data_IF_879884580876
#
_entry.id   IF_879884580876
#
_cell.length_a   1.000
_cell.length_b   1.000
_cell.length_c   1.000
_cell.angle_alpha   90.00
_cell.angle_beta   90.00
_cell.angle_gamma   90.00
#
_symmetry.space_group_name_H-M   'P 1'
#
loop_
_entity.id
_entity.type
_entity.pdbx_description
1 polymer ?
#
# COMPACT_ATOMS: atom_id res chain seq x y z
N UNK A 1 23.39 34.08 13.61
CA UNK A 1 23.43 32.65 13.96
C UNK A 1 23.06 32.00 12.68
N UNK A 2 23.71 31.03 12.03
CA UNK A 2 22.78 30.49 10.82
C UNK A 2 22.46 29.23 11.36
N UNK A 3 21.20 28.56 11.26
CA UNK A 3 20.45 27.96 11.97
C UNK A 3 20.37 26.48 10.85
N UNK A 4 20.19 26.66 9.27
CA UNK A 4 20.54 25.90 8.48
C UNK A 4 21.41 26.10 7.10
N UNK A 5 21.62 25.61 5.97
CA UNK A 5 21.87 25.59 5.04
C UNK A 5 20.68 26.32 4.26
N UNK A 6 20.49 27.41 3.51
CA UNK A 6 20.12 27.88 2.22
C UNK A 6 20.22 27.13 0.91
N UNK A 7 21.62 26.88 0.46
CA UNK A 7 21.94 26.09 -0.50
C UNK A 7 20.25 25.52 -1.45
N UNK A 8 19.75 24.30 -0.92
CA UNK A 8 19.12 23.40 -1.28
C UNK A 8 17.58 24.44 -1.77
N UNK A 9 17.39 25.75 -1.21
CA UNK A 9 16.25 25.94 -1.33
C UNK A 9 16.37 27.34 -2.37
N UNK A 10 17.60 27.69 -2.93
CA UNK A 10 18.02 29.05 -3.75
C UNK A 10 16.73 28.99 -4.88
N UNK A 11 16.14 30.00 -4.89
CA UNK A 11 15.52 30.64 -6.44
C UNK A 11 13.63 29.59 -5.99
N UNK A 12 13.68 28.95 -4.80
CA UNK A 12 12.69 28.56 -4.43
C UNK A 12 11.61 29.33 -3.91
N UNK A 13 9.76 29.28 -4.21
CA UNK A 13 9.02 29.88 -4.10
C UNK A 13 7.72 29.29 -2.20
N UNK A 14 8.79 29.45 -1.61
CA UNK A 14 8.72 28.71 -0.23
C UNK A 14 7.13 29.23 0.78
N UNK A 15 6.62 28.54 1.07
CA UNK A 15 5.33 28.86 2.11
C UNK A 15 6.03 28.44 3.56
N UNK A 16 5.97 28.99 4.68
CA UNK A 16 6.29 28.62 6.19
C UNK A 16 5.03 28.77 6.88
N UNK A 17 4.56 27.45 7.48
CA UNK A 17 3.38 27.36 7.97
C UNK A 17 3.92 27.96 9.82
N UNK A 18 3.04 29.03 10.26
CA UNK A 18 3.58 29.76 11.41
C UNK A 18 2.03 29.45 12.45
N UNK A 19 2.70 29.12 13.43
CA UNK A 19 1.65 29.07 14.82
C UNK A 19 1.76 29.95 15.49
N UNK A 20 2.74 30.89 15.64
CA UNK A 20 2.76 32.03 16.58
C UNK A 20 4.12 31.66 17.34
N UNK A 21 4.13 30.27 17.56
CA UNK A 21 5.35 29.65 18.50
C UNK A 21 6.68 29.88 18.68
N UNK A 22 7.64 29.67 19.02
CA UNK A 22 8.91 30.25 18.86
C UNK A 22 9.43 29.65 18.08
N UNK A 23 9.51 28.20 17.63
CA UNK A 23 9.74 27.40 16.38
C UNK A 23 9.51 28.09 15.42
N UNK A 24 8.49 28.18 14.92
CA UNK A 24 7.94 28.81 13.60
C UNK A 24 8.24 30.08 13.47
N UNK A 25 7.77 30.98 14.38
CA UNK A 25 8.49 32.52 14.07
C UNK A 25 10.27 32.54 14.14
N UNK A 26 11.12 31.69 14.90
CA UNK A 26 12.16 31.55 14.21
C UNK A 26 12.73 30.91 12.88
N UNK A 27 11.72 30.02 12.59
CA UNK A 27 12.08 29.16 10.90
C UNK A 27 11.26 30.69 10.08
N UNK A 28 10.41 31.32 9.96
CA UNK A 28 9.57 32.46 9.18
C UNK A 28 10.74 33.56 9.29
N UNK A 29 11.34 34.12 10.38
CA UNK A 29 12.25 35.00 10.27
C UNK A 29 13.52 34.48 10.01
N UNK A 30 14.20 33.59 10.35
CA UNK A 30 15.14 32.91 9.30
C UNK A 30 15.43 33.27 7.94
N UNK A 31 14.31 32.69 7.33
CA UNK A 31 14.23 32.67 5.90
C UNK A 31 13.46 34.15 5.21
N UNK A 32 13.29 34.72 6.19
CA UNK A 32 13.16 36.61 5.84
C UNK A 32 14.24 37.09 5.64
N UNK A 33 14.78 37.29 6.97
CA UNK A 33 16.36 38.20 6.91
C UNK A 33 17.43 37.19 5.83
N UNK A 34 17.22 36.04 5.15
CA UNK A 34 17.94 35.34 4.26
C UNK A 34 17.89 35.32 2.77
N UNK A 35 15.95 35.91 2.94
CA UNK A 35 15.71 35.39 1.58
C UNK A 35 16.01 36.33 0.12
N UNK A 36 16.51 37.39 0.45
CA UNK A 36 17.00 38.23 -0.83
C UNK A 36 18.33 37.74 -1.70
N UNK A 37 18.87 37.55 -0.60
CA UNK A 37 20.27 36.70 -1.01
C UNK A 37 20.52 35.50 -1.87
N UNK A 38 19.59 34.11 -1.05
CA UNK A 38 18.57 33.24 -1.61
C UNK A 38 17.94 33.34 -2.50
N UNK A 39 17.57 34.00 -3.10
CA UNK A 39 16.83 34.43 -4.24
C UNK A 39 15.37 33.73 -3.60
N UNK A 40 15.31 33.21 -2.24
CA UNK A 40 13.88 32.86 -2.16
C UNK A 40 12.27 34.09 -2.17
N UNK A 41 11.35 33.24 -3.13
CA UNK A 41 10.09 34.00 -2.53
C UNK A 41 9.63 33.83 -1.30
N UNK A 42 9.20 34.61 -0.36
CA UNK A 42 8.85 33.97 0.82
C UNK A 42 7.89 34.15 0.70
N UNK A 43 6.49 33.63 1.69
CA UNK A 43 5.21 33.69 1.86
C UNK A 43 4.83 33.25 3.53
N UNK A 44 4.15 33.04 3.91
CA UNK A 44 3.31 32.37 4.92
C UNK A 44 2.01 32.01 4.91
N UNK A 45 2.10 30.91 5.94
CA UNK A 45 -0.11 30.79 6.33
C UNK A 45 0.08 30.19 7.77
N UNK A 46 -0.95 30.54 8.30
CA UNK A 46 -1.48 30.38 9.62
C UNK A 46 -2.83 29.80 9.44
N UNK A 47 -3.36 28.49 10.46
CA UNK A 47 -4.18 27.78 10.30
C UNK A 47 -4.89 27.80 11.63
N UNK A 48 -6.04 28.60 11.69
CA UNK A 48 -6.60 28.87 12.64
C UNK A 48 -7.74 27.41 12.63
N UNK A 49 -7.79 26.89 14.11
CA UNK A 49 -8.23 25.63 14.15
C UNK A 49 -9.85 25.87 15.00
N UNK A 50 -9.98 26.51 15.87
CA UNK A 50 -11.16 27.37 16.17
C UNK A 50 -11.15 26.09 17.74
N UNK A 51 -9.98 25.30 18.18
CA UNK A 51 -10.34 24.68 19.07
C UNK A 51 -10.29 25.27 20.26
N UNK A 52 -9.64 26.90 20.54
CA UNK A 52 -9.52 27.48 21.45
C UNK A 52 -9.84 28.47 21.38
N UNK A 53 -10.55 29.26 22.56
CA UNK A 53 -10.64 30.71 22.44
C UNK A 53 -9.44 31.59 21.82
N UNK A 54 -8.55 31.28 22.24
CA UNK A 54 -7.05 31.90 21.82
C UNK A 54 -6.46 31.83 20.38
N UNK A 55 -7.45 30.97 19.56
CA UNK A 55 -6.90 30.56 18.35
C UNK A 55 -6.67 31.92 17.27
N UNK A 56 -8.05 32.46 17.42
CA UNK A 56 -7.84 33.99 16.78
C UNK A 56 -6.79 35.19 17.50
N UNK A 57 -6.57 34.84 18.18
CA UNK A 57 -5.20 35.87 19.39
C UNK A 57 -3.79 35.52 18.51
N UNK A 58 -3.92 34.15 18.70
CA UNK A 58 -2.59 33.53 18.25
C UNK A 58 -2.76 33.70 16.29
N UNK A 59 -3.84 33.78 15.67
CA UNK A 59 -3.76 34.15 13.95
C UNK A 59 -3.36 35.71 14.07
N UNK A 60 -3.76 36.67 14.71
CA UNK A 60 -4.12 38.17 14.85
C UNK A 60 -2.56 38.45 15.08
N UNK A 61 -1.72 37.49 15.82
CA UNK A 61 0.01 37.73 16.12
C UNK A 61 0.27 37.51 15.37
N UNK A 62 0.14 36.13 14.21
CA UNK A 62 0.92 35.77 13.24
C UNK A 62 0.77 37.21 12.13
N UNK A 63 -0.20 37.69 12.09
CA UNK A 63 -0.92 39.15 10.84
C UNK A 63 -0.21 39.74 11.27
N UNK A 64 0.25 40.28 12.59
CA UNK A 64 0.64 41.29 12.98
C UNK A 64 2.32 41.20 12.31
N UNK A 65 2.48 39.94 13.17
CA UNK A 65 4.38 39.93 12.70
C UNK A 65 4.31 39.87 11.03
N UNK A 66 3.92 39.14 10.50
CA UNK A 66 4.24 39.18 9.13
C UNK A 66 3.74 40.80 8.25
N UNK A 67 2.88 41.41 8.73
CA UNK A 67 2.76 42.68 7.85
C UNK A 67 3.98 43.94 8.71
N UNK A 68 4.79 43.34 9.93
CA UNK A 68 5.87 44.28 10.25
C UNK A 68 7.13 43.81 9.38
N UNK A 69 7.16 42.45 9.25
CA UNK A 69 7.88 41.93 8.14
C UNK A 69 8.04 41.76 6.61
N UNK A 70 6.54 42.57 6.64
CA UNK A 70 6.70 42.49 4.83
C UNK A 70 6.35 41.27 4.05
N UNK A 71 5.60 40.43 4.84
CA UNK A 71 5.60 38.50 4.26
C UNK A 71 4.60 38.36 3.87
N UNK A 72 4.07 38.39 2.36
CA UNK A 72 2.79 37.68 2.28
C UNK A 72 1.97 37.11 3.74
N UNK A 73 1.11 36.75 3.98
CA UNK A 73 -0.08 35.47 5.35
C UNK A 73 -0.93 35.52 4.25
N UNK A 74 -1.00 34.02 3.94
CA UNK A 74 -2.35 33.27 3.69
C UNK A 74 -3.35 32.61 5.49
N UNK A 75 -4.12 32.96 6.03
CA UNK A 75 -5.19 32.62 6.81
C UNK A 75 -5.83 31.88 6.65
N UNK A 76 -5.64 30.89 7.11
CA UNK A 76 -7.14 29.49 7.16
C UNK A 76 -7.70 30.13 8.31
N UNK A 77 -9.01 29.29 8.26
CA UNK A 77 -9.88 29.80 9.36
C UNK A 77 -11.04 27.79 9.22
N UNK A 78 -10.94 27.00 10.35
CA UNK A 78 -12.35 26.11 10.16
C UNK A 78 -12.54 25.96 11.82
N UNK A 79 -13.53 25.43 11.96
CA UNK A 79 -14.27 24.86 13.16
C UNK A 79 -14.18 23.88 12.92
N UNK A 80 -12.84 23.01 13.77
CA UNK A 80 -12.32 21.45 13.33
C UNK A 80 -13.12 21.03 14.65
N UNK A 81 -14.07 21.22 15.41
CA UNK A 81 -14.35 20.63 16.53
C UNK A 81 -16.35 20.39 15.50
N UNK A 82 -16.73 21.04 15.20
CA UNK A 82 -17.24 20.94 13.62
C UNK A 82 -16.97 19.94 13.07
N UNK A 83 -16.40 19.92 12.35
CA UNK A 83 -15.85 19.00 11.49
C UNK A 83 -15.53 17.54 11.90
N UNK A 84 -14.92 17.56 12.87
CA UNK A 84 -14.61 16.20 13.99
C UNK A 84 -16.14 15.41 13.94
N UNK A 85 -16.71 16.11 14.92
CA UNK A 85 -18.46 15.95 14.86
C UNK A 85 -19.28 14.92 13.88
N UNK A 86 -18.73 15.47 12.60
CA UNK A 86 -19.27 15.57 11.30
C UNK A 86 -18.65 14.18 10.70
N UNK A 87 -17.27 14.35 11.31
CA UNK A 87 -16.51 12.86 10.24
C UNK A 87 -16.23 11.80 10.96
N UNK A 88 -16.57 11.84 12.31
CA UNK A 88 -16.49 11.12 13.11
C UNK A 88 -15.39 10.65 13.56
N UNK A 89 -13.93 11.59 12.95
CA UNK A 89 -12.52 11.70 13.75
C UNK A 89 -12.26 12.11 15.15
N UNK A 90 -11.09 12.13 15.43
CA UNK A 90 -10.58 12.45 16.79
C UNK A 90 -10.25 13.94 16.46
N UNK A 91 -10.49 15.28 17.22
CA UNK A 91 -9.79 16.66 17.12
C UNK A 91 -8.31 16.29 16.97
N UNK A 92 -7.59 15.60 17.05
CA UNK A 92 -6.37 15.75 16.59
C UNK A 92 -5.83 15.18 15.31
N UNK A 93 -6.68 14.26 14.70
CA UNK A 93 -6.64 13.48 13.31
C UNK A 93 -7.32 14.33 12.73
N UNK A 94 -8.47 15.29 13.00
CA UNK A 94 -9.25 16.11 11.98
C UNK A 94 -8.36 17.41 12.09
N UNK A 95 -7.54 18.04 12.65
CA UNK A 95 -6.91 18.95 12.63
C UNK A 95 -5.39 18.85 11.93
N UNK A 96 -5.05 17.82 12.25
CA UNK A 96 -4.39 16.99 10.97
C UNK A 96 -4.38 17.28 9.32
N UNK A 97 -6.09 17.12 9.48
CA UNK A 97 -6.52 17.13 7.78
C UNK A 97 -6.68 18.12 7.70
N UNK A 98 -7.11 19.33 8.04
CA UNK A 98 -7.27 21.05 7.86
C UNK A 98 -6.07 21.16 7.74
N UNK A 99 -4.71 20.85 8.36
CA UNK A 99 -4.12 21.49 8.27
C UNK A 99 -2.93 21.32 6.96
N UNK A 100 -3.02 19.52 6.29
CA UNK A 100 -2.87 18.89 5.15
C UNK A 100 -3.83 19.78 3.96
N UNK A 101 -4.72 19.76 4.28
CA UNK A 101 -5.67 20.53 3.23
C UNK A 101 -4.98 21.96 2.77
N UNK A 102 -4.79 22.78 4.02
CA UNK A 102 -4.20 24.61 3.70
C UNK A 102 -2.70 24.20 3.12
N UNK A 103 -1.86 23.07 3.49
CA UNK A 103 -0.83 23.26 2.64
C UNK A 103 -0.74 22.75 1.14
N UNK A 104 -1.52 22.12 0.71
CA UNK A 104 -1.74 21.68 -0.38
C UNK A 104 -2.48 22.69 -0.93
N UNK A 105 -3.38 23.87 -0.96
CA UNK A 105 -3.50 24.49 -1.39
C UNK A 105 -2.58 25.81 -1.26
N UNK A 106 -1.76 25.89 -0.98
CA UNK A 106 -0.24 26.62 -0.99
C UNK A 106 0.33 26.39 -1.87
N UNK A 107 0.28 24.89 -2.15
CA UNK A 107 1.51 24.24 -2.88
C UNK A 107 0.32 24.72 -4.50
N UNK A 108 -0.78 24.35 -4.65
CA UNK A 108 -1.53 24.60 -5.89
C UNK A 108 -1.63 25.94 -6.50
N UNK A 109 -1.28 26.38 -5.17
CA UNK A 109 -1.30 28.16 -5.61
C UNK A 109 0.12 29.10 -5.62
N UNK A 110 1.45 27.74 -5.88
CA UNK A 110 2.61 27.62 -6.89
C UNK A 110 3.69 28.09 -5.91
N UNK A 111 3.65 27.58 -4.91
CA UNK A 111 4.37 27.16 -3.72
C UNK A 111 5.09 26.19 -3.85
N UNK A 112 6.45 25.99 -4.13
CA UNK A 112 7.85 24.87 -4.20
C UNK A 112 7.36 24.03 -3.33
N UNK A 113 7.50 24.38 -1.79
CA UNK A 113 7.28 23.85 -0.88
C UNK A 113 7.01 24.83 0.28
N UNK A 114 6.10 23.69 1.78
CA UNK A 114 5.61 24.14 2.57
C UNK A 114 6.63 23.77 2.80
N UNK A 115 7.18 24.75 4.38
CA UNK A 115 8.50 24.58 5.56
C UNK A 115 7.19 24.62 6.58
N UNK A 116 7.34 23.87 7.76
CA UNK A 116 7.08 23.51 9.24
C UNK A 116 8.55 23.38 10.01
N UNK A 117 8.34 23.67 11.11
CA UNK A 117 9.36 24.17 12.31
C UNK A 117 9.35 22.84 13.26
N UNK A 118 9.49 21.59 12.71
CA UNK A 118 9.46 20.48 13.48
C UNK A 118 11.35 20.52 13.73
N UNK A 119 11.81 19.94 15.19
CA UNK A 119 13.18 19.93 14.85
C UNK A 119 13.50 18.78 16.22
N UNK A 120 14.94 18.81 16.24
CA UNK A 120 15.32 17.69 16.23
C UNK A 120 14.78 16.99 17.85
N UNK A 121 14.49 17.80 18.66
CA UNK A 121 14.03 17.36 19.95
C UNK A 121 12.66 16.84 19.68
N UNK A 122 11.84 17.04 18.98
CA UNK A 122 10.53 17.01 18.53
C UNK A 122 10.51 15.48 17.67
N UNK A 123 11.32 15.01 17.54
CA UNK A 123 12.03 13.74 16.36
C UNK A 123 12.25 12.76 17.25
N UNK A 124 13.14 13.32 18.87
CA UNK A 124 13.89 12.68 19.82
C UNK A 124 12.49 12.23 20.92
N UNK A 125 11.43 13.30 21.02
CA UNK A 125 10.17 12.95 21.42
C UNK A 125 8.97 11.73 21.18
N UNK A 126 9.11 12.14 19.82
CA UNK A 126 8.30 11.37 18.98
C UNK A 126 9.04 9.68 18.84
N UNK A 127 10.08 9.37 18.62
CA UNK A 127 10.67 8.41 18.96
C UNK A 127 10.16 7.78 19.95
N UNK A 128 10.88 8.48 21.60
CA UNK A 128 10.85 7.57 22.76
C UNK A 128 9.19 7.18 22.78
N UNK A 129 8.02 8.12 22.44
CA UNK A 129 6.80 8.51 22.41
C UNK A 129 6.10 6.95 21.92
N UNK A 130 6.60 6.58 20.63
CA UNK A 130 6.20 5.25 19.77
C UNK A 130 6.59 4.18 20.15
N UNK A 131 8.44 4.38 20.56
CA UNK A 131 8.99 3.22 21.66
C UNK A 131 8.51 2.58 22.35
N UNK A 132 7.76 3.38 23.59
CA UNK A 132 6.62 3.17 24.68
C UNK A 132 5.38 2.56 24.18
N UNK A 133 5.12 2.75 22.74
CA UNK A 133 3.67 1.99 22.82
C UNK A 133 3.49 1.13 22.22
N UNK A 134 4.96 0.49 21.92
CA UNK A 134 5.32 -0.75 21.00
C UNK A 134 5.09 -0.02 19.48
N UNK A 135 5.84 -0.15 18.27
CA UNK A 135 6.29 -0.05 17.04
C UNK A 135 7.06 -0.95 16.68
N UNK A 136 6.84 -1.18 15.14
CA UNK A 136 7.96 -1.80 13.84
C UNK A 136 8.83 -0.25 13.81
N UNK A 137 9.81 -1.05 12.76
CA UNK A 137 10.87 -0.11 12.31
C UNK A 137 10.44 1.18 11.40
N UNK A 138 9.09 0.43 10.77
CA UNK A 138 8.55 1.32 9.72
C UNK A 138 8.07 2.46 10.94
N UNK A 139 7.69 2.31 12.10
CA UNK A 139 6.73 3.18 12.66
C UNK A 139 8.12 4.10 13.52
N UNK A 140 9.31 4.16 13.47
CA UNK A 140 10.36 5.24 13.71
C UNK A 140 10.51 5.87 12.52
N UNK A 141 9.55 6.10 11.64
CA UNK A 141 9.75 6.99 10.33
C UNK A 141 8.65 8.21 10.74
N UNK A 142 9.64 8.52 11.75
CA UNK A 142 8.26 10.12 12.89
C UNK A 142 7.87 10.94 11.37
N UNK A 143 8.52 11.40 10.42
CA UNK A 143 8.54 12.79 9.47
C UNK A 143 8.37 11.54 8.13
N UNK A 144 8.03 11.02 7.83
CA UNK A 144 7.86 10.28 6.37
C UNK A 144 8.12 11.42 5.37
N UNK A 145 9.25 11.57 4.14
CA UNK A 145 9.19 12.51 3.31
C UNK A 145 7.82 13.06 2.52
N UNK A 146 7.73 13.86 2.48
CA UNK A 146 6.01 14.25 1.77
C UNK A 146 6.51 15.43 0.58
N UNK A 147 6.08 15.12 -0.55
CA UNK A 147 6.40 15.94 -1.65
C UNK A 147 5.66 17.48 -1.17
N UNK A 148 6.85 18.20 -1.42
CA UNK A 148 6.04 19.85 -1.00
C UNK A 148 6.36 19.95 0.23
N UNK A 149 6.09 19.44 1.47
CA UNK A 149 6.71 18.97 2.57
C UNK A 149 7.88 19.39 3.00
N UNK A 150 8.62 20.07 3.87
CA UNK A 150 9.65 20.36 4.09
C UNK A 150 9.65 20.31 6.11
N UNK A 151 10.98 19.90 5.97
CA UNK A 151 11.41 20.41 7.81
C UNK A 151 12.68 21.02 8.31
N UNK A 152 13.36 21.95 7.45
CA UNK A 152 14.76 22.33 7.87
C UNK A 152 15.14 22.37 8.65
N UNK A 153 14.19 22.22 9.97
CA UNK A 153 15.06 22.54 11.64
C UNK A 153 14.67 21.05 11.94
N UNK A 154 14.67 19.89 11.30
CA UNK A 154 15.14 18.27 11.91
C UNK A 154 16.42 18.09 12.59
N UNK A 155 17.31 19.23 11.86
CA UNK A 155 19.04 19.05 12.54
C UNK A 155 19.15 20.10 13.65
N UNK A 156 18.14 20.71 14.09
CA UNK A 156 18.59 22.10 14.94
C UNK A 156 17.37 21.42 16.37
N UNK A 157 18.98 21.87 17.21
CA UNK A 157 18.35 21.43 18.55
C UNK A 157 17.47 22.54 19.04
N UNK A 158 16.63 22.48 20.23
CA UNK A 158 15.38 23.09 20.56
C UNK A 158 16.74 24.64 21.49
N UNK A 159 17.73 24.30 21.67
CA UNK A 159 19.15 25.21 22.08
C UNK A 159 19.09 26.05 21.59
N UNK A 160 19.85 25.65 19.89
CA UNK A 160 19.95 26.06 19.42
C UNK A 160 18.79 27.70 18.88
N UNK A 161 17.19 27.14 18.74
CA UNK A 161 16.39 28.39 17.85
C UNK A 161 16.26 29.15 19.24
N UNK A 162 16.24 28.34 20.62
CA UNK A 162 16.40 29.42 21.70
C UNK A 162 17.15 30.59 21.68
N UNK A 163 18.44 30.25 21.31
CA UNK A 163 19.56 31.22 21.07
C UNK A 163 19.43 32.13 19.66
N UNK A 164 18.64 31.84 19.11
CA UNK A 164 18.29 32.85 17.71
C UNK A 164 17.43 33.41 17.60
N UNK A 165 16.32 32.84 18.36
CA UNK A 165 15.22 33.96 18.96
C UNK A 165 15.92 35.12 20.09
N UNK A 166 16.86 34.45 20.92
CA UNK A 166 17.31 35.75 22.41
C UNK A 166 18.13 36.63 21.26
N UNK A 167 19.13 36.01 20.18
CA UNK A 167 20.08 36.83 19.92
C UNK A 167 19.11 38.26 18.87
N UNK A 168 18.07 37.86 18.24
CA UNK A 168 17.09 38.92 17.66
C UNK A 168 16.20 39.57 17.79
N UNK A 169 15.63 38.93 19.29
CA UNK A 169 14.97 39.75 19.92
C UNK A 169 13.47 39.37 19.01
N UNK A 170 13.46 38.03 18.89
CA UNK A 170 12.33 38.32 18.62
C UNK A 170 10.66 37.66 19.43
N UNK A 171 9.84 38.46 19.36
CA UNK A 171 8.85 37.87 19.69
C UNK A 171 7.75 36.80 19.28
N UNK A 172 7.11 36.24 20.35
CA UNK A 172 6.74 34.73 19.93
C UNK A 172 5.18 34.46 21.35
N UNK A 173 4.50 33.64 21.37
CA UNK A 173 3.25 33.45 22.01
C UNK A 173 3.64 31.89 22.37
N UNK A 174 3.25 31.92 24.10
CA UNK A 174 3.56 30.68 24.34
C UNK A 174 2.50 30.17 24.78
N UNK A 175 1.87 28.86 24.07
CA UNK A 175 1.40 27.53 24.03
C UNK A 175 0.56 27.29 25.12
N UNK A 176 -0.34 27.75 26.38
CA UNK A 176 -0.67 27.54 27.70
C UNK A 176 -0.63 25.51 27.55
N UNK A 177 -1.52 24.95 26.67
CA UNK A 177 -1.27 23.37 26.70
C UNK A 177 -0.24 22.92 26.29
N UNK A 178 0.80 23.53 26.27
CA UNK A 178 2.40 22.78 26.68
C UNK A 178 2.78 22.53 27.58
N UNK A 179 2.27 22.92 28.55
CA UNK A 179 2.37 22.74 29.87
C UNK A 179 1.80 21.85 30.35
N UNK A 180 0.57 21.07 29.87
CA UNK A 180 -0.18 20.43 30.21
C UNK A 180 -0.09 19.00 30.52
N UNK A 181 0.66 18.37 31.41
CA UNK A 181 1.82 17.16 31.82
C UNK A 181 0.79 16.20 31.42
N UNK A 182 -0.93 16.22 31.48
CA UNK A 182 -1.89 15.58 31.51
C UNK A 182 -1.65 14.77 30.22
N UNK A 183 -1.30 15.22 29.24
CA UNK A 183 -0.93 14.74 27.91
C UNK A 183 0.37 14.06 27.88
N UNK A 184 0.23 12.45 27.58
CA UNK A 184 1.43 11.61 27.22
C UNK A 184 2.70 12.11 26.38
N UNK A 185 2.51 12.98 25.56
CA UNK A 185 3.63 14.02 24.98
C UNK A 185 4.64 14.74 25.69
N UNK A 186 3.66 15.45 26.30
CA UNK A 186 4.08 16.96 27.22
C UNK A 186 4.74 16.57 28.38
N UNK A 187 4.42 14.98 29.29
CA UNK A 187 4.96 14.28 29.99
C UNK A 187 5.94 14.36 29.64
N UNK A 188 6.85 13.06 28.14
CA UNK A 188 7.65 13.15 27.85
C UNK A 188 8.13 13.72 27.55
N UNK A 189 7.91 15.04 26.96
CA UNK A 189 8.98 16.29 26.79
C UNK A 189 9.62 17.10 27.99
N UNK A 190 8.60 17.18 29.28
CA UNK A 190 9.07 17.82 30.27
C UNK A 190 9.64 17.23 31.19
N UNK A 191 9.47 15.95 31.56
CA UNK A 191 10.20 15.30 32.46
C UNK A 191 10.81 13.86 31.85
N UNK A 192 10.53 12.58 31.26
CA UNK A 192 10.96 11.79 30.86
C UNK A 192 12.01 12.14 30.28
N UNK A 193 12.44 12.74 28.87
CA UNK A 193 13.76 13.28 28.27
C UNK A 193 14.48 13.72 28.99
N UNK A 194 14.54 14.81 29.91
CA UNK A 194 15.15 15.64 30.43
C UNK A 194 15.99 15.01 31.79
N UNK A 195 15.08 13.29 32.46
CA UNK A 195 15.31 12.78 33.33
C UNK A 195 16.51 12.01 32.89
N UNK A 196 16.05 11.58 31.19
CA UNK A 196 16.72 10.47 30.77
C UNK A 196 18.58 11.13 29.81
N UNK A 197 18.04 12.43 29.79
CA UNK A 197 19.23 13.32 29.19
C UNK A 197 20.45 13.29 30.63
N UNK A 198 19.74 13.45 31.66
CA UNK A 198 20.66 13.99 32.81
C UNK A 198 21.49 12.73 33.49
N UNK A 199 20.30 11.20 33.00
CA UNK A 199 21.40 9.62 33.40
C UNK A 199 22.28 9.59 32.20
N UNK A 200 21.93 9.62 31.00
CA UNK A 200 22.50 9.45 29.66
C UNK A 200 22.87 10.38 28.92
N UNK A 201 23.96 11.31 29.21
CA UNK A 201 24.46 12.54 28.07
C UNK A 201 24.32 12.06 26.80
N UNK A 202 23.91 13.37 25.76
CA UNK A 202 23.43 12.78 24.60
C UNK A 202 22.01 11.75 24.32
N UNK A 203 21.55 11.28 24.94
CA UNK A 203 19.96 10.30 24.94
C UNK A 203 19.38 10.77 23.91
N UNK A 204 19.19 12.17 23.77
CA UNK A 204 18.26 12.58 22.97
C UNK A 204 19.06 12.57 21.56
N UNK A 205 19.73 12.56 21.48
CA UNK A 205 20.51 12.19 20.04
C UNK A 205 20.84 10.80 19.82
N UNK A 206 21.37 10.17 20.35
CA UNK A 206 21.06 8.78 20.43
C UNK A 206 19.86 7.96 20.08
N UNK A 207 18.63 8.45 20.29
CA UNK A 207 17.66 8.13 19.92
C UNK A 207 17.35 8.52 18.95
N UNK A 208 17.26 9.64 18.15
CA UNK A 208 17.13 10.22 16.68
C UNK A 208 18.26 9.11 15.58
N UNK A 209 19.22 9.21 16.13
CA UNK A 209 20.61 8.53 15.26
C UNK A 209 19.89 7.06 15.15
N UNK A 210 19.40 6.27 16.14
CA UNK A 210 18.86 4.98 16.13
C UNK A 210 17.79 4.88 15.57
N UNK A 211 16.92 5.91 15.18
CA UNK A 211 15.17 6.11 14.64
C UNK A 211 15.91 6.30 13.05
N UNK A 212 17.03 7.16 12.37
CA UNK A 212 17.35 7.17 11.33
C UNK A 212 18.05 5.86 10.84
N UNK A 213 18.62 5.25 11.69
CA UNK A 213 19.45 3.92 11.28
C UNK A 213 18.23 3.35 10.72
N UNK A 214 16.89 3.14 11.94
CA UNK A 214 16.27 1.86 11.43
C UNK A 214 15.39 2.26 10.22
N UNK A 215 15.26 3.27 9.80
CA UNK A 215 14.77 3.73 8.53
C UNK A 215 15.30 3.22 7.29
N UNK A 216 16.55 3.54 7.65
CA UNK A 216 17.09 3.21 6.13
C UNK A 216 17.24 1.38 6.29
N UNK A 217 17.55 1.15 7.20
CA UNK A 217 17.32 -0.27 7.64
C UNK A 217 15.88 -0.78 6.75
N UNK A 218 15.01 -0.57 7.21
CA UNK A 218 13.75 -0.77 6.69
C UNK A 218 13.12 -0.49 5.84
N UNK A 219 13.75 0.27 4.88
CA UNK A 219 13.83 1.34 3.84
C UNK A 219 14.07 -0.28 2.94
N UNK A 220 15.69 -0.69 2.86
CA UNK A 220 16.01 -1.63 2.22
C UNK A 220 15.44 -2.66 2.36
N UNK A 221 14.74 -3.37 3.88
CA UNK A 221 13.99 -4.33 3.71
C UNK A 221 12.46 -4.29 2.76
N UNK A 222 12.51 -2.90 2.81
CA UNK A 222 10.90 -2.52 2.18
C UNK A 222 10.99 -2.91 0.29
N UNK A 223 11.82 -2.15 0.02
CA UNK A 223 13.08 -2.73 -1.87
C UNK A 223 12.74 -3.97 -1.91
N UNK A 224 13.52 -4.97 -0.86
CA UNK A 224 13.69 -6.09 -1.15
C UNK A 224 11.90 -7.14 -1.19
N UNK A 225 11.47 -6.75 -0.68
CA UNK A 225 10.02 -7.28 -0.07
C UNK A 225 9.09 -6.77 -1.50
N UNK A 226 9.39 -6.02 -2.14
CA UNK A 226 8.85 -4.93 -3.06
C UNK A 226 8.71 -5.98 -4.54
N UNK A 227 10.01 -6.60 -4.44
CA UNK A 227 10.96 -7.38 -5.49
C UNK A 227 10.22 -8.81 -6.18
N UNK A 228 9.75 -8.91 -4.41
CA UNK A 228 9.19 -9.85 -4.60
C UNK A 228 7.44 -10.44 -4.67
N UNK A 229 6.72 -8.86 -4.63
CA UNK A 229 5.77 -9.01 -5.30
C UNK A 229 5.68 -9.35 -6.57
N UNK A 230 4.91 -10.07 -7.25
CA UNK A 230 4.80 -10.45 -8.98
C UNK A 230 2.91 -10.09 -9.26
N UNK A 231 2.65 -9.79 -10.39
CA UNK A 231 1.52 -9.96 -10.93
C UNK A 231 0.75 -8.77 -11.09
N UNK A 232 0.41 -8.73 -12.23
CA UNK A 232 -0.35 -6.85 -12.30
C UNK A 232 -1.89 -6.99 -11.82
N UNK A 233 -3.01 -7.85 -12.16
CA UNK A 233 -4.14 -8.23 -11.53
C UNK A 233 -3.88 -8.74 -10.03
N UNK A 234 -3.84 -9.76 -10.02
CA UNK A 234 -3.66 -10.45 -8.11
C UNK A 234 -2.19 -10.43 -8.13
N UNK A 235 -2.07 -10.83 -6.75
CA UNK A 235 -0.73 -10.36 -6.40
C UNK A 235 0.26 -11.72 -5.87
N UNK A 236 1.34 -11.87 -6.18
CA UNK A 236 2.05 -13.68 -5.51
C UNK A 236 3.28 -12.81 -4.45
N UNK A 237 2.76 -13.27 -3.44
CA UNK A 237 3.85 -14.00 -2.83
C UNK A 237 4.66 -14.96 -2.31
N UNK A 238 5.76 -15.01 -2.50
CA UNK A 238 6.79 -16.28 -2.46
C UNK A 238 6.62 -16.79 -0.92
N UNK A 239 6.41 -18.09 -0.49
CA UNK A 239 5.75 -18.39 0.38
C UNK A 239 6.92 -18.54 1.63
N UNK A 240 8.51 -18.70 0.89
CA UNK A 240 9.57 -19.37 1.81
C UNK A 240 10.53 -18.04 2.03
N UNK A 241 10.03 -16.78 2.26
CA UNK A 241 10.61 -15.82 2.33
C UNK A 241 11.19 -16.00 3.67
N UNK A 242 12.34 -14.76 4.41
CA UNK A 242 12.71 -14.55 5.43
C UNK A 242 11.78 -13.99 5.81
N UNK A 243 11.32 -13.65 7.19
CA UNK A 243 10.19 -13.54 7.88
C UNK A 243 9.83 -12.05 8.26
N UNK A 244 11.33 -11.12 8.18
CA UNK A 244 11.28 -9.52 7.54
C UNK A 244 11.09 -8.95 6.17
N UNK A 245 11.07 -9.56 5.08
CA UNK A 245 11.10 -9.44 4.05
C UNK A 245 9.23 -9.75 3.96
N UNK A 246 8.79 -11.51 4.54
CA UNK A 246 7.41 -11.83 3.71
C UNK A 246 6.58 -10.88 4.34
N UNK A 247 6.82 -11.03 5.76
CA UNK A 247 5.15 -9.90 5.95
C UNK A 247 5.72 -8.11 5.36
N UNK A 248 6.33 -7.59 4.80
CA UNK A 248 6.59 -6.44 4.17
C UNK A 248 6.09 -6.74 2.64
N UNK A 249 6.39 -7.83 1.98
CA UNK A 249 5.85 -8.46 0.61
C UNK A 249 4.58 -8.53 0.94
N UNK A 250 3.87 -9.29 1.88
CA UNK A 250 2.28 -9.32 2.17
C UNK A 250 1.67 -8.04 2.33
N UNK A 251 2.48 -7.05 3.38
CA UNK A 251 1.18 -5.87 3.37
C UNK A 251 1.49 -4.99 1.75
N UNK A 252 2.62 -5.23 1.18
CA UNK A 252 2.47 -4.58 -0.19
C UNK A 252 1.67 -5.02 -1.12
N UNK A 253 1.61 -6.30 -1.04
CA UNK A 253 0.26 -7.18 -2.16
C UNK A 253 -1.05 -6.65 -1.60
N UNK A 254 -0.95 -6.84 -0.25
CA UNK A 254 -2.55 -6.04 0.09
C UNK A 254 -2.66 -4.91 -0.58
N UNK A 255 -1.83 -3.62 0.16
CA UNK A 255 -2.22 -2.62 -0.26
C UNK A 255 -1.93 -2.32 -1.81
N UNK A 256 -1.56 -3.17 -2.45
CA UNK A 256 -1.57 -2.77 -4.29
C UNK A 256 -3.17 -3.06 -4.54
N UNK A 257 -3.65 -4.25 -3.70
CA UNK A 257 -5.18 -4.45 -4.17
C UNK A 257 -6.19 -3.52 -3.18
N UNK A 258 -5.57 -2.33 -2.49
CA UNK A 258 -6.45 -1.36 -2.06
C UNK A 258 -6.55 -1.25 -0.20
N UNK A 259 -6.20 -2.51 -0.07
CA UNK A 259 -6.33 -2.81 1.50
C UNK A 259 -5.11 -1.87 2.43
N UNK A 260 -5.52 -0.80 2.70
CA UNK A 260 -4.66 0.06 3.63
C UNK A 260 -4.99 -0.08 4.91
N UNK A 261 -5.56 -0.10 5.42
CA UNK A 261 -5.81 -0.10 7.14
C UNK A 261 -7.04 -1.58 7.25
N UNK A 262 -7.04 -1.80 8.53
CA UNK A 262 -7.76 -2.29 9.31
C UNK A 262 -7.22 -4.14 8.86
N UNK A 263 -5.99 -4.16 8.94
CA UNK A 263 -5.22 -5.30 9.27
C UNK A 263 -4.77 -5.22 10.47
N UNK A 264 -4.78 -6.31 11.14
CA UNK A 264 -3.92 -6.72 12.36
C UNK A 264 -3.08 -7.67 12.45
N UNK A 265 -2.02 -7.43 13.55
CA UNK A 265 -0.75 -8.67 13.93
C UNK A 265 -1.18 -10.02 13.63
N UNK A 266 -2.24 -10.34 14.29
CA UNK A 266 -3.30 -11.82 13.49
C UNK A 266 -3.03 -12.22 12.56
N UNK A 267 -3.91 -10.84 11.56
CA UNK A 267 -3.84 -11.25 9.97
C UNK A 267 -2.49 -11.87 9.51
N UNK A 268 -1.32 -10.99 9.84
CA UNK A 268 0.20 -11.42 9.47
C UNK A 268 0.28 -12.85 9.63
N UNK A 269 -0.11 -13.25 10.85
CA UNK A 269 0.46 -14.17 11.41
C UNK A 269 -0.61 -15.58 11.12
N UNK A 270 -1.70 -15.18 10.50
CA UNK A 270 -2.29 -16.37 9.91
C UNK A 270 -2.15 -16.64 7.81
N UNK A 271 -1.08 -15.39 7.35
CA UNK A 271 -0.56 -15.80 6.52
C UNK A 271 0.43 -16.59 6.23
N UNK A 272 1.36 -16.23 7.56
CA UNK A 272 2.46 -16.99 8.03
C UNK A 272 2.08 -18.30 8.18
N UNK A 273 1.21 -19.02 8.76
CA UNK A 273 0.75 -20.30 8.87
C UNK A 273 -0.04 -20.77 7.47
N UNK A 274 -0.61 -20.10 6.79
CA UNK A 274 -1.04 -20.60 5.68
C UNK A 274 0.70 -20.39 4.56
N UNK A 275 1.46 -19.76 4.68
CA UNK A 275 2.65 -19.98 3.84
C UNK A 275 3.15 -21.16 3.98
N UNK A 276 2.88 -21.99 5.41
CA UNK A 276 3.45 -23.46 5.80
C UNK A 276 2.51 -24.46 5.33
N UNK A 277 1.71 -24.00 5.07
CA UNK A 277 0.24 -24.87 4.88
C UNK A 277 0.49 -25.60 3.52
N UNK A 278 -0.46 -26.85 3.33
CA UNK A 278 -0.19 -27.46 2.16
C UNK A 278 -1.52 -26.61 0.80
N UNK A 279 0.14 -26.83 0.03
CA UNK A 279 -0.86 -25.87 -1.35
C UNK A 279 -2.61 -26.72 -1.68
N UNK A 280 -3.57 -25.57 -1.83
CA UNK A 280 -4.59 -25.24 -2.10
C UNK A 280 -5.59 -24.60 -0.88
N UNK A 281 -4.88 -24.50 -0.35
CA UNK A 281 -5.84 -24.04 1.53
C UNK A 281 -5.41 -22.04 1.56
N UNK A 282 -6.70 -21.82 2.22
CA UNK A 282 -6.96 -20.17 1.92
C UNK A 282 -7.06 -19.55 3.03
N UNK A 283 -7.26 -18.50 2.78
CA UNK A 283 -7.46 -17.60 4.43
C UNK A 283 -8.14 -16.21 3.32
N UNK A 284 -9.20 -16.07 4.63
CA UNK A 284 -9.88 -14.45 4.41
C UNK A 284 -9.71 -13.52 5.14
N UNK A 285 -9.05 -12.13 4.53
CA UNK A 285 -8.65 -10.76 5.03
C UNK A 285 -9.24 -10.03 4.73
N UNK A 286 -9.78 -8.78 6.04
CA UNK A 286 -10.43 -7.68 5.88
C UNK A 286 -10.77 -7.27 4.47
N UNK A 287 -11.88 -6.19 4.30
CA UNK A 287 -11.96 -6.30 2.36
C UNK A 287 -11.75 -6.58 1.54
N UNK A 288 -12.30 -8.03 1.97
CA UNK A 288 -12.57 -9.37 1.26
C UNK A 288 -11.25 -9.86 -0.20
N UNK A 289 -10.04 -9.29 0.11
CA UNK A 289 -9.30 -9.94 0.17
C UNK A 289 -9.20 -11.72 0.47
N UNK A 290 -9.09 -12.75 -0.28
CA UNK A 290 -8.88 -13.86 0.02
C UNK A 290 -6.99 -14.42 -0.72
N UNK A 291 -6.59 -14.96 -0.06
CA UNK A 291 -4.94 -15.93 0.11
C UNK A 291 -5.02 -16.55 0.26
N UNK A 292 -4.50 -17.44 -1.98
CA UNK A 292 -4.51 -19.13 -1.36
C UNK A 292 -2.96 -19.41 -1.72
N UNK A 293 -2.77 -20.38 -0.99
CA UNK A 293 -1.44 -21.31 -1.10
C UNK A 293 -1.33 -22.15 -2.34
N UNK A 294 -0.33 -21.50 -3.19
CA UNK A 294 -0.45 -21.80 -4.66
C UNK A 294 0.82 -22.05 -5.03
N UNK A 295 0.96 -23.42 -5.10
CA UNK A 295 2.76 -24.39 -5.27
C UNK A 295 3.60 -23.67 -4.45
N UNK A 296 4.37 -22.73 -5.06
CA UNK A 296 5.63 -22.09 -4.26
C UNK A 296 4.93 -20.54 -3.13
N UNK A 297 4.25 -20.10 -3.91
CA UNK A 297 3.47 -18.96 -3.42
C UNK A 297 2.05 -18.82 -3.02
N UNK A 298 1.73 -17.89 -2.33
CA UNK A 298 0.79 -16.96 -1.47
C UNK A 298 0.10 -15.82 -2.81
N UNK A 299 -1.18 -16.36 -3.09
CA UNK A 299 -2.03 -15.38 -4.12
C UNK A 299 -3.27 -14.70 -3.32
N UNK A 300 -2.84 -13.61 -3.65
CA UNK A 300 -3.66 -12.55 -3.47
C UNK A 300 -4.62 -12.21 -4.58
N UNK A 301 -6.08 -12.57 -4.09
CA UNK A 301 -7.28 -11.65 -4.97
C UNK A 301 -7.83 -10.80 -4.38
N UNK A 302 -8.27 -9.85 -5.00
CA UNK A 302 -9.09 -8.72 -4.78
C UNK A 302 -10.65 -9.29 -4.52
N UNK A 303 -11.68 -9.00 -3.47
CA UNK A 303 -12.72 -9.22 -3.47
C UNK A 303 -13.53 -8.99 -4.63
N UNK A 304 -14.05 -9.97 -5.95
CA UNK A 304 -14.93 -9.91 -7.19
C UNK A 304 -16.30 -9.80 -6.24
N UNK A 305 -16.77 -8.49 -6.38
CA UNK A 305 -18.05 -8.18 -6.54
C UNK A 305 -19.04 -9.24 -7.51
N UNK A 306 -19.50 -9.99 -6.55
CA UNK A 306 -20.52 -10.95 -7.36
C UNK A 306 -20.07 -12.01 -7.16
N UNK A 307 -19.12 -12.81 -6.64
CA UNK A 307 -18.29 -14.11 -7.04
C UNK A 307 -19.30 -15.09 -6.06
N UNK A 308 -20.16 -14.92 -5.16
CA UNK A 308 -21.38 -16.09 -4.59
C UNK A 308 -22.17 -15.91 -5.74
N UNK A 309 -22.18 -15.54 -6.96
CA UNK A 309 -23.62 -15.59 -7.63
C UNK A 309 -23.00 -16.44 -9.08
N UNK A 310 -21.79 -15.94 -9.20
CA UNK A 310 -20.96 -16.80 -9.93
C UNK A 310 -20.17 -18.49 -10.12
N UNK A 311 -20.07 -18.80 -8.65
CA UNK A 311 -20.58 -20.15 -8.34
C UNK A 311 -21.78 -21.26 -8.41
N UNK A 312 -22.56 -20.53 -9.05
CA UNK A 312 -23.99 -21.75 -9.08
C UNK A 312 -23.60 -22.07 -9.97
N UNK A 313 -22.95 -23.68 -10.19
CA UNK A 313 -23.06 -24.45 -11.07
C UNK A 313 -23.71 -24.41 -12.42
N UNK A 314 -23.24 -23.68 -13.57
CA UNK A 314 -23.94 -23.63 -14.30
C UNK A 314 -23.60 -24.54 -15.36
N UNK A 315 -25.12 -25.43 -15.59
CA UNK A 315 -25.24 -26.64 -16.80
C UNK A 315 -25.45 -25.63 -18.40
N UNK A 316 -25.02 -25.96 -19.22
CA UNK A 316 -25.65 -25.61 -20.09
C UNK A 316 -25.88 -26.91 -21.00
N UNK A 317 -26.61 -27.38 -22.32
CA UNK A 317 -26.76 -28.41 -22.93
C UNK A 317 -25.48 -28.38 -24.30
N UNK A 318 -24.91 -29.52 -24.22
CA UNK A 318 -24.43 -29.25 -25.94
C UNK A 318 -24.73 -28.05 -27.06
N UNK A 319 -23.90 -27.41 -27.60
CA UNK A 319 -24.57 -26.34 -28.68
C UNK A 319 -23.31 -26.32 -29.48
N UNK A 320 -23.90 -25.92 -30.58
CA UNK A 320 -23.40 -25.43 -31.68
C UNK A 320 -23.30 -23.71 -31.80
N UNK A 321 -22.06 -23.03 -32.16
CA UNK A 321 -22.61 -21.55 -32.03
C UNK A 321 -21.48 -21.07 -31.05
N UNK A 322 -22.36 -19.39 -30.82
CA UNK A 322 -21.39 -18.97 -29.92
C UNK A 322 -22.45 -18.37 -28.77
N UNK A 323 -21.88 -18.69 -27.13
CA UNK A 323 -22.48 -17.96 -25.76
C UNK A 323 -21.58 -17.64 -25.21
N UNK A 324 -21.95 -16.44 -24.47
CA UNK A 324 -21.27 -16.16 -23.18
C UNK A 324 -21.72 -17.12 -21.99
N UNK A 325 -20.93 -17.73 -20.79
CA UNK A 325 -20.76 -18.72 -20.18
C UNK A 325 -19.48 -18.38 -19.32
N UNK A 326 -19.69 -19.39 -18.39
CA UNK A 326 -18.59 -19.20 -17.65
C UNK A 326 -17.69 -18.16 -17.15
N UNK A 327 -17.65 -17.18 -17.06
CA UNK A 327 -17.30 -15.72 -16.90
C UNK A 327 -16.14 -15.58 -18.30
N UNK A 328 -16.68 -16.17 -19.44
CA UNK A 328 -16.23 -15.87 -20.86
C UNK A 328 -16.76 -16.43 -22.01
N UNK A 329 -16.64 -16.38 -23.19
CA UNK A 329 -17.24 -17.00 -24.62
C UNK A 329 -16.85 -18.30 -24.94
N UNK A 330 -17.69 -19.37 -24.85
CA UNK A 330 -17.71 -20.34 -25.66
C UNK A 330 -18.13 -20.43 -27.14
N UNK A 331 -17.42 -20.72 -27.97
CA UNK A 331 -17.82 -21.23 -29.67
C UNK A 331 -17.11 -22.25 -29.77
N UNK A 332 -18.63 -22.90 -30.17
CA UNK A 332 -18.53 -24.79 -30.84
C UNK A 332 -19.34 -24.03 -32.15
N UNK A 333 -17.94 -24.69 -33.22
CA UNK A 333 -18.57 -24.49 -34.59
C UNK A 333 -18.08 -26.28 -35.30
N UNK A 334 -18.73 -26.14 -36.60
CA UNK A 334 -18.50 -27.40 -37.27
C UNK A 334 -17.14 -26.89 -38.36
N UNK A 335 -16.18 -27.88 -38.05
CA UNK A 335 -15.30 -27.52 -39.19
C UNK A 335 -15.12 -28.93 -40.36
N UNK A 336 -14.41 -28.77 -41.24
CA UNK A 336 -14.05 -30.04 -41.92
C UNK A 336 -12.53 -30.15 -41.81
N UNK A 337 -12.53 -30.73 -40.54
CA UNK A 337 -10.92 -31.15 -40.66
C UNK A 337 -10.72 -32.45 -41.54
N UNK A 338 -10.34 -32.45 -43.21
CA UNK A 338 -10.13 -32.90 -43.79
C UNK A 338 -8.29 -33.85 -43.18
N UNK A 339 -8.51 -35.36 -43.71
CA UNK A 339 -7.79 -36.26 -43.11
C UNK A 339 -6.17 -35.40 -43.70
N UNK A 340 -5.83 -34.14 -43.38
CA UNK A 340 -5.06 -33.69 -43.38
C UNK A 340 -3.89 -34.51 -41.64
N UNK A 341 -2.87 -34.54 -42.19
CA UNK A 341 -1.45 -34.85 -41.23
C UNK A 341 -1.80 -34.24 -39.73
N UNK A 342 -1.58 -34.63 -38.61
CA UNK A 342 -1.37 -34.42 -37.44
C UNK A 342 -0.45 -33.61 -37.94
N UNK A 343 -0.79 -32.15 -37.90
CA UNK A 343 0.44 -31.27 -37.81
C UNK A 343 1.15 -31.16 -36.46
N UNK A 344 2.10 -31.71 -36.46
CA UNK A 344 3.10 -31.85 -35.24
C UNK A 344 3.46 -30.29 -35.75
N UNK A 345 3.40 -29.54 -35.32
CA UNK A 345 3.90 -28.04 -34.55
C UNK A 345 4.95 -28.92 -33.49
N UNK A 346 5.83 -29.94 -34.21
CA UNK A 346 7.13 -29.58 -33.48
C UNK A 346 6.89 -28.06 -32.54
N UNK A 347 7.19 -28.28 -31.25
CA UNK A 347 7.92 -27.03 -30.55
C UNK A 347 9.23 -26.67 -31.24
N UNK A 348 9.33 -25.45 -32.18
CA UNK A 348 10.50 -25.52 -32.21
C UNK A 348 11.08 -25.26 -31.16
N UNK A 349 12.46 -25.99 -31.66
CA UNK A 349 13.55 -26.40 -30.33
C UNK A 349 14.08 -24.69 -30.43
N UNK A 350 13.45 -24.09 -29.56
CA UNK A 350 13.67 -22.99 -28.54
C UNK A 350 14.35 -24.08 -27.01
N UNK A 351 15.43 -23.99 -27.18
CA UNK A 351 16.40 -24.48 -26.13
C UNK A 351 16.22 -23.75 -24.86
N UNK A 352 14.83 -24.13 -24.39
CA UNK A 352 14.09 -23.02 -22.74
C UNK A 352 13.63 -23.83 -22.24
N UNK A 353 13.09 -24.37 -21.24
CA UNK A 353 12.84 -25.11 -20.01
C UNK A 353 11.02 -24.01 -20.59
N UNK A 354 9.92 -25.15 -20.51
CA UNK A 354 8.67 -24.62 -20.44
C UNK A 354 8.44 -24.10 -19.70
N UNK A 355 7.33 -22.39 -20.08
CA UNK A 355 7.50 -21.36 -19.42
C UNK A 355 6.41 -21.62 -17.88
N UNK A 356 6.09 -22.81 -17.64
CA UNK A 356 5.90 -23.63 -16.51
C UNK A 356 7.01 -23.50 -15.13
N UNK A 357 8.23 -23.43 -15.99
CA UNK A 357 9.52 -23.97 -14.82
C UNK A 357 10.12 -22.88 -14.82
N UNK A 358 9.77 -21.41 -15.50
CA UNK A 358 10.43 -19.91 -15.20
C UNK A 358 9.69 -19.40 -13.77
N UNK A 359 8.56 -19.95 -13.46
CA UNK A 359 8.10 -19.75 -12.11
C UNK A 359 6.88 -17.82 -12.54
N UNK A 360 6.44 -17.93 -13.80
CA UNK A 360 5.51 -17.05 -14.25
C UNK A 360 4.55 -17.79 -14.05
N UNK A 361 3.35 -17.40 -13.63
CA UNK A 361 2.01 -17.47 -13.35
C UNK A 361 1.49 -18.25 -15.06
N UNK A 362 0.66 -18.96 -14.86
CA UNK A 362 -0.26 -19.30 -16.00
C UNK A 362 -1.16 -18.04 -16.15
N UNK A 363 -1.00 -17.31 -17.08
CA UNK A 363 -1.82 -16.03 -17.08
C UNK A 363 -3.40 -17.12 -17.63
N UNK A 364 -4.36 -16.69 -17.09
CA UNK A 364 -5.28 -17.28 -17.66
C UNK A 364 -5.29 -16.24 -19.37
N UNK A 365 -5.51 -17.31 -20.12
CA UNK A 365 -5.20 -16.30 -21.67
C UNK A 365 -6.42 -16.06 -21.42
N UNK A 366 -6.22 -14.36 -21.51
CA UNK A 366 -7.07 -13.08 -22.43
C UNK A 366 -7.30 -14.08 -24.30
N UNK A 367 -8.34 -14.28 -23.43
CA UNK A 367 -8.50 -15.28 -25.32
C UNK A 367 -8.04 -15.30 -26.15
N UNK A 368 -7.49 -17.01 -25.68
CA UNK A 368 -6.32 -17.49 -25.85
C UNK A 368 -7.16 -18.65 -27.28
N UNK A 369 -6.99 -18.43 -28.17
CA UNK A 369 -7.97 -18.83 -28.89
C UNK A 369 -7.63 -20.41 -29.38
N UNK A 370 -7.17 -21.47 -28.59
CA UNK A 370 -6.73 -22.65 -28.72
C UNK A 370 -8.52 -23.37 -29.24
N UNK A 371 -8.06 -23.69 -30.86
CA UNK A 371 -9.37 -24.73 -30.87
C UNK A 371 -9.18 -25.92 -30.48
N UNK A 372 -10.25 -26.72 -29.69
CA UNK A 372 -10.08 -28.09 -29.50
C UNK A 372 -10.91 -28.71 -30.35
N UNK A 373 -10.44 -29.82 -30.72
CA UNK A 373 -11.19 -30.76 -31.90
C UNK A 373 -11.83 -31.72 -31.21
N UNK A 374 -12.99 -31.88 -31.42
CA UNK A 374 -14.04 -33.34 -30.52
C UNK A 374 -14.56 -33.69 -32.22
N UNK A 375 -14.94 -34.74 -32.21
CA UNK A 375 -15.67 -35.79 -33.51
C UNK A 375 -17.13 -35.54 -32.65
N UNK A 376 -18.02 -34.38 -33.14
CA UNK A 376 -19.18 -34.54 -32.97
C UNK A 376 -20.53 -35.86 -32.85
N UNK A 377 -19.58 -37.16 -33.75
CA UNK A 377 -20.71 -37.99 -33.90
C UNK A 377 -20.12 -38.94 -32.47
N UNK A 378 -19.16 -38.91 -31.20
CA UNK A 378 -18.55 -39.29 -30.26
C UNK A 378 -19.61 -38.54 -29.21
N UNK A 379 -19.94 -37.42 -29.17
CA UNK A 379 -20.61 -36.25 -28.35
C UNK A 379 -21.88 -37.27 -27.92
N UNK A 380 -22.27 -37.40 -26.68
CA UNK A 380 -23.39 -38.01 -26.45
C UNK A 380 -24.73 -37.15 -26.46
N UNK A 381 -25.34 -37.79 -26.42
CA UNK A 381 -26.91 -36.51 -26.78
C UNK A 381 -26.97 -35.93 -24.93
N UNK A 382 -26.70 -36.80 -23.90
CA UNK A 382 -26.54 -36.21 -22.57
C UNK A 382 -25.81 -35.29 -22.31
N UNK A 383 -24.26 -35.08 -23.61
CA UNK A 383 -23.61 -33.92 -22.55
C UNK A 383 -23.82 -32.22 -22.91
N UNK A 384 -23.01 -32.21 -21.17
CA UNK A 384 -23.42 -30.74 -20.90
C UNK A 384 -22.28 -29.87 -20.61
N UNK A 385 -22.07 -28.53 -21.32
CA UNK A 385 -20.83 -27.87 -20.64
C UNK A 385 -21.17 -27.59 -19.10
N UNK A 386 -20.54 -27.95 -18.62
CA UNK A 386 -20.40 -27.35 -16.77
C UNK A 386 -19.14 -27.40 -16.24
N UNK A 387 -18.87 -26.84 -15.05
CA UNK A 387 -17.69 -26.24 -14.18
C UNK A 387 -17.14 -28.15 -13.51
N UNK A 388 -15.82 -28.34 -12.86
CA UNK A 388 -16.05 -29.50 -12.70
C UNK A 388 -16.91 -29.81 -11.11
N UNK A 389 -17.23 -31.41 -11.17
CA UNK A 389 -17.79 -32.01 -10.08
C UNK A 389 -16.65 -33.01 -9.08
N UNK A 390 -17.34 -33.09 -7.93
CA UNK A 390 -16.09 -34.17 -7.08
C UNK A 390 -16.68 -35.71 -7.80
N UNK A 391 -15.90 -36.29 -8.10
CA UNK A 391 -16.26 -37.57 -8.58
C UNK A 391 -15.92 -37.95 -9.91
N UNK A 392 -15.62 -36.49 -11.16
CA UNK A 392 -15.54 -36.68 -12.46
C UNK A 392 -13.89 -37.45 -12.34
N UNK A 393 -14.42 -38.25 -13.39
CA UNK A 393 -13.29 -38.97 -14.57
C UNK A 393 -12.80 -38.65 -15.70
N UNK A 394 -11.78 -38.17 -15.97
CA UNK A 394 -11.22 -38.48 -17.52
C UNK A 394 -10.33 -39.45 -18.12
N UNK A 395 -10.62 -39.35 -19.26
CA UNK A 395 -9.51 -40.25 -19.81
C UNK A 395 -8.43 -39.35 -20.98
N UNK A 396 -7.04 -39.50 -20.59
CA UNK A 396 -6.31 -38.68 -21.38
C UNK A 396 -5.80 -39.26 -22.52
N UNK A 397 -5.53 -39.14 -23.81
CA UNK A 397 -4.88 -39.02 -24.90
C UNK A 397 -3.61 -40.24 -24.13
N UNK A 398 -3.55 -41.39 -24.83
CA UNK A 398 -2.39 -42.34 -24.42
C UNK A 398 -2.56 -42.54 -22.94
N UNK A 399 -3.48 -42.08 -22.12
CA UNK A 399 -3.37 -42.63 -21.02
C UNK A 399 -4.84 -43.41 -20.36
N UNK A 400 -4.78 -43.99 -18.90
CA UNK A 400 -5.38 -44.65 -18.07
C UNK A 400 -6.52 -43.63 -17.99
N UNK A 401 -7.96 -43.75 -17.70
CA UNK A 401 -9.07 -43.22 -17.12
C UNK A 401 -8.29 -43.27 -15.57
N UNK A 402 -8.48 -41.49 -15.15
CA UNK A 402 -8.18 -41.12 -13.55
C UNK A 402 -9.36 -39.90 -13.19
N UNK A 403 -9.20 -39.57 -11.84
CA UNK A 403 -10.25 -38.55 -11.39
C UNK A 403 -9.21 -37.31 -11.94
N UNK A 404 -10.21 -36.88 -12.59
CA UNK A 404 -10.33 -35.50 -13.17
C UNK A 404 -9.35 -34.25 -12.28
N UNK A 405 -9.76 -34.51 -10.69
CA UNK A 405 -8.58 -34.05 -10.00
C UNK A 405 -7.39 -34.41 -9.64
N UNK A 406 -6.61 -35.93 -10.08
CA UNK A 406 -5.83 -35.78 -10.09
C UNK A 406 -5.13 -35.66 -11.12
N UNK A 407 -5.64 -35.94 -12.41
CA UNK A 407 -5.08 -35.05 -14.21
C UNK A 407 -4.60 -33.61 -13.41
N UNK A 408 -5.49 -33.11 -12.98
CA UNK A 408 -5.12 -31.42 -13.00
C UNK A 408 -3.89 -31.14 -12.47
N UNK A 409 -3.86 -31.95 -11.33
CA UNK A 409 -2.68 -31.92 -10.10
C UNK A 409 -1.51 -32.11 -10.68
N UNK A 410 -1.75 -33.16 -11.57
CA UNK A 410 -0.24 -34.05 -12.42
C UNK A 410 0.46 -32.83 -13.74
N UNK A 411 -0.94 -31.98 -14.01
CA UNK A 411 -0.31 -30.96 -15.17
C UNK A 411 -0.18 -29.51 -14.14
N UNK A 412 -0.20 -29.78 -12.77
CA UNK A 412 -0.03 -28.26 -12.12
C UNK A 412 -1.06 -27.43 -12.24
N UNK A 413 -2.03 -27.78 -12.57
CA UNK A 413 -3.32 -26.57 -12.48
C UNK A 413 -3.17 -26.05 -10.88
N UNK A 414 -4.38 -24.94 -10.89
CA UNK A 414 -3.97 -24.49 -9.48
C UNK A 414 -5.60 -24.87 -8.98
N UNK A 415 -5.75 -25.57 -7.80
CA UNK A 415 -7.27 -25.83 -7.64
C UNK A 415 -7.85 -25.15 -7.94
N UNK A 416 -8.25 -23.76 -7.71
CA UNK A 416 -9.24 -22.71 -7.82
C UNK A 416 -9.47 -22.57 -9.21
N UNK A 417 -8.39 -22.32 -10.07
CA UNK A 417 -8.47 -22.52 -11.54
C UNK A 417 -9.28 -23.92 -12.30
N UNK A 418 -8.59 -24.69 -11.64
CA UNK A 418 -9.41 -26.11 -11.63
C UNK A 418 -10.87 -26.18 -11.56
N UNK A 419 -11.44 -25.28 -10.65
CA UNK A 419 -12.59 -25.69 -10.29
C UNK A 419 -13.99 -25.02 -11.10
N UNK A 420 -13.11 -23.81 -12.14
CA UNK A 420 -14.22 -22.89 -12.89
C UNK A 420 -13.81 -22.86 -14.04
N UNK A 421 -12.99 -24.59 -14.45
CA UNK A 421 -12.84 -24.34 -15.79
C UNK A 421 -14.02 -25.49 -16.31
N UNK A 422 -14.73 -24.83 -17.94
CA UNK A 422 -14.93 -25.04 -18.21
C UNK A 422 -15.28 -26.63 -18.71
N UNK A 423 -16.04 -27.73 -18.57
CA UNK A 423 -16.00 -29.43 -19.12
C UNK A 423 -16.76 -29.38 -19.79
N UNK A 424 -16.76 -30.18 -20.67
CA UNK A 424 -18.17 -31.29 -21.41
C UNK A 424 -17.67 -32.28 -20.90
N UNK A 425 -18.54 -33.04 -20.16
CA UNK A 425 -19.12 -34.11 -20.06
C UNK A 425 -20.53 -34.83 -20.00
N UNK A 426 -20.11 -36.23 -19.35
CA UNK A 426 -21.98 -36.87 -19.77
C UNK A 426 -21.91 -37.60 -18.37
N UNK A 427 -22.74 -37.24 -17.17
CA UNK A 427 -22.52 -37.37 -16.04
C UNK A 427 -21.51 -36.96 -15.12
N UNK A 428 -20.70 -37.99 -14.76
CA UNK A 428 -19.18 -38.11 -14.17
C UNK A 428 -18.04 -38.14 -15.35
N UNK A 429 -17.85 -38.54 -16.26
CA UNK A 429 -17.48 -38.87 -17.42
C UNK A 429 -17.04 -37.50 -18.04
N UNK A 430 -15.72 -37.17 -18.01
CA UNK A 430 -15.72 -35.67 -18.90
C UNK A 430 -14.87 -36.06 -19.98
N UNK A 431 -15.56 -35.25 -20.80
CA UNK A 431 -14.87 -35.81 -22.80
C UNK A 431 -14.11 -34.96 -22.67
N UNK A 432 -14.38 -33.53 -22.29
CA UNK A 432 -13.05 -32.43 -23.05
C UNK A 432 -12.99 -31.58 -21.63
N UNK A 433 -11.92 -30.62 -21.80
CA UNK A 433 -11.71 -29.51 -20.51
C UNK A 433 -10.85 -28.29 -21.41
N UNK A 434 -12.21 -27.42 -21.59
CA UNK A 434 -11.85 -26.10 -22.29
C UNK A 434 -10.41 -25.47 -21.75
N UNK A 435 -9.72 -25.00 -23.25
CA UNK A 435 -8.41 -24.74 -23.05
C UNK A 435 -7.21 -25.79 -22.72
N UNK A 436 -7.30 -26.83 -22.43
CA UNK A 436 -6.54 -27.61 -21.78
C UNK A 436 -6.37 -28.94 -22.94
N UNK A 437 -6.96 -29.90 -22.86
CA UNK A 437 -7.04 -31.40 -23.73
C UNK A 437 -8.76 -31.74 -23.96
N UNK A 438 -9.13 -32.59 -25.32
CA UNK A 438 -9.77 -33.74 -25.37
C UNK A 438 -9.66 -35.26 -24.92
N UNK A 439 -10.76 -35.89 -24.84
CA UNK A 439 -9.97 -37.42 -24.01
C UNK A 439 -9.86 -38.18 -25.52
N UNK A 440 -9.11 -39.01 -25.87
CA UNK A 440 -9.09 -40.45 -26.54
C UNK A 440 -10.09 -40.90 -27.38
N UNK A 441 -11.59 -40.63 -26.65
CA UNK A 441 -12.81 -40.91 -27.07
C UNK A 441 -13.43 -40.48 -28.06
N UNK A 442 -13.04 -39.02 -28.45
CA UNK A 442 -13.40 -37.54 -29.41
C UNK A 442 -12.52 -37.90 -30.88
#
# INVERSE_FOLDING_TARGET
MELFSLAPYRGFSLAVAVSGGRDSVALLYYLHKNAEEAHISLSALTCCHGIRPSAEADAAFVEELCKAWGVPLTVFRADVPARAKQSGRNLEEEGRMFRRECYQTMLDGGADAVLTAHHRDDYAETVLFRLARGTSLQGLNVFPAQKGLLRPLLGVTRAHIDEYIQENALPFREDETNADVALSRNRIRHEVLPALERAVPGAKENLVRFAERAVRDDAFLQELALREVRGEGEKRVFADLPEPVFFRACLAAMKALGLTRDYTESNLQELKKLAAAQAGRFTRLPCGITVYREGADLVFLPQEEGAEEAHKARELPFFLGRKEAFGGVLEVGEGDFGAGEPTTDEPTKTTGEPPFLRGEPPELPKACGRVLKVDLAAVPEGAVWRTRREGDTFLPCNGHQKSLKKFLTEKKIPARVGRELPVLAEGSEVLCICLLYTSDAA
#
